data_IF_964050505476
#
_entry.id   IF_964050505476
#
_cell.length_a   1.000
_cell.length_b   1.000
_cell.length_c   1.000
_cell.angle_alpha   90.00
_cell.angle_beta   90.00
_cell.angle_gamma   90.00
#
_symmetry.space_group_name_H-M   'P 1'
#
loop_
_entity.id
_entity.type
_entity.pdbx_description
1 polymer ?
#
# COMPACT_ATOMS: atom_id res chain seq x y z
N UNK A 1 -53.19 -39.35 -4.10
CA UNK A 1 -52.86 -37.99 -3.08
C UNK A 1 -50.69 -38.09 -3.26
N UNK A 2 -50.56 -39.30 -3.00
CA UNK A 2 -48.53 -39.15 -2.85
C UNK A 2 -47.84 -38.15 -4.08
N UNK A 3 -48.36 -38.37 -5.31
CA UNK A 3 -47.56 -37.54 -6.35
C UNK A 3 -47.84 -36.04 -6.84
N UNK A 4 -48.89 -35.71 -5.41
CA UNK A 4 -49.35 -34.27 -5.52
C UNK A 4 -48.40 -33.64 -4.17
N UNK A 5 -48.02 -34.79 -3.05
CA UNK A 5 -46.87 -34.33 -2.20
C UNK A 5 -45.85 -34.45 -2.64
N UNK A 6 -45.44 -35.40 -3.61
CA UNK A 6 -43.76 -36.01 -3.70
C UNK A 6 -43.77 -34.14 -5.21
N UNK A 7 -44.65 -33.63 -5.90
CA UNK A 7 -44.57 -32.54 -6.92
C UNK A 7 -44.39 -31.35 -5.91
N UNK A 8 -45.26 -31.29 -4.99
CA UNK A 8 -44.98 -30.03 -4.26
C UNK A 8 -43.66 -30.39 -3.18
N UNK A 9 -43.19 -31.07 -2.92
CA UNK A 9 -42.37 -31.52 -1.58
C UNK A 9 -40.85 -30.77 -2.90
N UNK A 10 -41.21 -31.41 -3.67
CA UNK A 10 -39.83 -31.50 -5.26
C UNK A 10 -39.96 -29.60 -5.45
N UNK A 11 -40.89 -28.81 -5.49
CA UNK A 11 -41.05 -27.87 -6.03
C UNK A 11 -40.31 -26.21 -4.87
N UNK A 12 -41.20 -27.01 -3.66
CA UNK A 12 -40.21 -26.16 -2.45
C UNK A 12 -38.56 -26.52 -2.62
N UNK A 13 -38.38 -27.70 -2.69
CA UNK A 13 -37.04 -27.96 -2.39
C UNK A 13 -36.02 -27.35 -3.58
N UNK A 14 -36.38 -27.39 -4.79
CA UNK A 14 -36.05 -26.19 -6.13
C UNK A 14 -36.00 -24.95 -5.68
N UNK A 15 -37.19 -24.20 -4.92
CA UNK A 15 -37.29 -23.09 -5.08
C UNK A 15 -36.50 -22.51 -4.05
N UNK A 16 -35.84 -23.24 -2.68
CA UNK A 16 -35.08 -23.51 -1.60
C UNK A 16 -33.76 -23.55 -2.68
N UNK A 17 -33.47 -24.33 -3.54
CA UNK A 17 -32.01 -24.32 -3.73
C UNK A 17 -31.77 -23.34 -4.48
N UNK A 18 -32.43 -22.46 -5.49
CA UNK A 18 -32.58 -21.72 -6.29
C UNK A 18 -32.77 -20.09 -5.44
N UNK A 19 -32.94 -19.89 -4.34
CA UNK A 19 -32.56 -18.91 -3.32
C UNK A 19 -31.17 -19.20 -2.65
N UNK A 20 -31.21 -20.08 -2.06
CA UNK A 20 -29.60 -20.66 -1.51
C UNK A 20 -28.98 -20.13 -2.56
N UNK A 21 -28.53 -20.73 -4.07
CA UNK A 21 -27.53 -20.37 -5.01
C UNK A 21 -27.73 -18.77 -5.51
N UNK A 22 -28.97 -18.09 -5.40
CA UNK A 22 -29.17 -16.73 -5.39
C UNK A 22 -28.04 -15.56 -4.54
N UNK A 23 -28.37 -16.22 -3.42
CA UNK A 23 -28.11 -16.12 -2.28
C UNK A 23 -26.13 -16.02 -2.08
N UNK A 24 -25.99 -17.42 -2.36
CA UNK A 24 -24.53 -17.66 -2.70
C UNK A 24 -23.86 -16.61 -3.61
N UNK A 25 -24.33 -16.49 -4.70
CA UNK A 25 -24.05 -15.48 -6.09
C UNK A 25 -23.91 -14.17 -5.43
N UNK A 26 -24.48 -13.71 -4.55
CA UNK A 26 -24.37 -12.71 -4.43
C UNK A 26 -23.30 -12.47 -2.99
N UNK A 27 -22.75 -13.12 -2.57
CA UNK A 27 -21.70 -13.11 -1.26
C UNK A 27 -20.52 -13.04 -2.42
N UNK A 28 -20.22 -14.29 -3.29
CA UNK A 28 -19.30 -14.27 -4.27
C UNK A 28 -19.12 -13.14 -5.24
N UNK A 29 -20.01 -12.38 -5.28
CA UNK A 29 -19.93 -11.05 -6.35
C UNK A 29 -19.22 -10.32 -5.20
N UNK A 30 -19.75 -10.01 -4.17
CA UNK A 30 -18.95 -9.01 -3.35
C UNK A 30 -17.68 -9.40 -2.71
N UNK A 31 -17.69 -10.72 -2.86
CA UNK A 31 -15.88 -10.97 -2.68
C UNK A 31 -15.02 -10.40 -4.42
N UNK A 32 -15.54 -11.14 -4.96
CA UNK A 32 -15.00 -10.42 -6.74
C UNK A 32 -14.74 -9.09 -6.27
N UNK A 33 -15.52 -8.44 -6.52
CA UNK A 33 -15.90 -6.70 -6.42
C UNK A 33 -14.40 -6.33 -5.36
N UNK A 34 -14.79 -7.03 -4.36
CA UNK A 34 -13.54 -6.86 -3.28
C UNK A 34 -12.31 -6.74 -3.97
N UNK A 35 -11.92 -7.75 -4.62
CA UNK A 35 -10.19 -7.91 -5.18
C UNK A 35 -10.34 -6.61 -6.46
N UNK A 36 -11.69 -6.33 -7.13
CA UNK A 36 -11.56 -5.47 -8.16
C UNK A 36 -10.93 -3.82 -7.59
N UNK A 37 -11.76 -3.77 -6.01
CA UNK A 37 -11.50 -2.45 -5.39
C UNK A 37 -10.27 -2.65 -5.10
N UNK A 38 -9.58 -3.71 -4.66
CA UNK A 38 -7.82 -3.44 -3.93
C UNK A 38 -6.99 -3.52 -5.57
N UNK A 39 -7.43 -3.76 -6.94
CA UNK A 39 -6.66 -3.68 -7.84
C UNK A 39 -6.38 -2.82 -8.27
N UNK A 40 -7.18 -2.39 -8.83
CA UNK A 40 -8.18 -1.20 -9.40
C UNK A 40 -7.99 0.26 -9.13
N UNK A 41 -8.43 0.50 -7.75
CA UNK A 41 -8.99 1.79 -7.22
C UNK A 41 -8.14 1.67 -6.31
N UNK A 42 -7.13 0.76 -5.20
CA UNK A 42 -6.50 1.22 -4.19
C UNK A 42 -7.40 1.58 -3.12
N UNK A 43 -9.13 1.09 -2.89
CA UNK A 43 -9.93 1.44 -1.90
C UNK A 43 -9.77 0.66 -0.41
N UNK A 44 -8.88 0.21 -0.04
CA UNK A 44 -8.91 -0.69 1.02
C UNK A 44 -9.98 -0.72 2.27
N UNK A 45 -10.66 0.08 2.61
CA UNK A 45 -11.81 0.32 3.17
C UNK A 45 -13.14 0.13 3.19
N UNK A 46 -13.31 -0.01 1.46
CA UNK A 46 -14.63 -0.64 0.58
C UNK A 46 -14.15 -1.91 0.66
N UNK A 47 -12.83 -2.40 0.31
CA UNK A 47 -12.83 -3.91 -0.17
C UNK A 47 -13.10 -4.49 1.61
N UNK A 48 -12.56 -3.66 1.89
CA UNK A 48 -12.75 -4.42 3.64
C UNK A 48 -14.10 -4.80 4.37
N UNK A 49 -14.87 -3.67 3.71
CA UNK A 49 -16.19 -3.69 3.94
C UNK A 49 -17.08 -4.87 3.36
N UNK A 50 -16.86 -4.96 1.65
CA UNK A 50 -17.27 -6.09 0.83
C UNK A 50 -16.94 -6.97 1.49
N UNK A 51 -15.57 -7.58 1.88
CA UNK A 51 -15.06 -8.93 2.43
C UNK A 51 -15.68 -9.01 3.74
N UNK A 52 -16.00 -8.25 4.61
CA UNK A 52 -16.45 -8.63 5.79
C UNK A 52 -18.26 -9.26 5.32
N UNK A 53 -18.86 -8.83 4.33
CA UNK A 53 -19.52 -9.01 3.83
C UNK A 53 -20.41 -10.18 3.49
N UNK A 54 -18.85 -10.34 2.23
CA UNK A 54 -19.15 -12.07 2.33
C UNK A 54 -19.01 -13.14 3.31
N UNK A 55 -18.03 -12.48 4.22
CA UNK A 55 -17.46 -13.64 4.65
C UNK A 55 -18.38 -13.73 5.65
N UNK A 56 -19.57 -13.21 6.30
CA UNK A 56 -21.09 -13.06 6.80
C UNK A 56 -21.91 -14.25 6.35
N UNK A 57 -22.18 -14.42 4.53
CA UNK A 57 -22.71 -15.00 4.07
C UNK A 57 -21.98 -16.15 3.26
N UNK A 58 -20.55 -16.51 3.33
CA UNK A 58 -19.90 -17.44 2.97
C UNK A 58 -19.67 -18.74 3.87
N UNK A 59 -19.54 -19.60 3.49
CA UNK A 59 -18.93 -20.73 5.08
C UNK A 59 -17.67 -21.39 4.27
N UNK A 60 -17.08 -21.89 5.34
CA UNK A 60 -16.01 -22.98 5.28
C UNK A 60 -14.86 -22.19 4.47
N UNK A 61 -14.01 -23.05 3.85
CA UNK A 61 -12.88 -22.41 2.96
C UNK A 61 -13.30 -20.99 2.41
N UNK A 62 -14.42 -20.87 1.92
CA UNK A 62 -15.01 -19.80 1.05
C UNK A 62 -15.31 -18.40 2.19
N UNK A 63 -15.29 -18.72 3.20
CA UNK A 63 -15.50 -17.66 4.47
C UNK A 63 -14.35 -17.39 4.90
N UNK A 64 -13.25 -18.27 5.15
CA UNK A 64 -12.00 -18.27 5.33
C UNK A 64 -10.88 -17.18 4.40
N UNK A 65 -11.64 -17.36 2.93
CA UNK A 65 -10.92 -16.61 2.19
C UNK A 65 -11.38 -14.73 2.22
N UNK A 66 -12.49 -14.90 2.20
CA UNK A 66 -13.09 -13.84 2.72
C UNK A 66 -12.26 -13.08 3.68
N UNK A 67 -12.42 -13.43 5.13
CA UNK A 67 -11.65 -13.49 6.13
C UNK A 67 -10.16 -12.98 5.63
N UNK A 68 -9.36 -13.47 5.13
CA UNK A 68 -8.11 -13.39 4.56
C UNK A 68 -8.04 -11.84 3.98
N UNK A 69 -9.02 -11.57 3.19
CA UNK A 69 -8.88 -10.25 2.48
C UNK A 69 -9.64 -9.87 3.32
N UNK A 70 -9.94 -9.66 4.16
CA UNK A 70 -10.17 -8.23 5.38
C UNK A 70 -8.82 -8.27 6.34
N UNK A 71 -8.03 -9.56 6.50
CA UNK A 71 -6.65 -9.06 7.29
C UNK A 71 -5.60 -8.14 6.01
N UNK A 72 -5.68 -8.55 4.87
CA UNK A 72 -4.82 -7.90 3.71
C UNK A 72 -5.24 -6.60 3.40
N UNK A 73 -6.79 -6.01 4.12
CA UNK A 73 -6.82 -4.47 3.52
C UNK A 73 -6.63 -3.84 5.12
N UNK A 74 -6.26 -4.85 6.43
CA UNK A 74 -6.19 -3.88 7.07
C UNK A 74 -4.43 -3.53 7.16
N UNK A 75 -3.73 -4.69 6.57
CA UNK A 75 -2.13 -4.89 6.74
C UNK A 75 -1.88 -3.45 5.40
N UNK A 76 -2.69 -3.48 3.81
CA UNK A 76 -2.55 -2.27 3.16
C UNK A 76 -2.96 -1.07 3.76
N UNK A 77 -3.54 -0.80 4.97
CA UNK A 77 -3.26 0.54 5.96
C UNK A 77 -2.78 0.75 7.28
N UNK A 78 -1.93 -0.25 7.23
CA UNK A 78 -1.03 -0.18 7.76
C UNK A 78 -1.32 -0.67 9.89
N UNK A 79 -2.64 -0.94 9.37
CA UNK A 79 -3.13 -2.19 10.67
C UNK A 79 -2.38 -3.26 10.69
N UNK A 80 -1.27 -3.28 10.90
CA UNK A 80 -0.50 -4.97 11.31
C UNK A 80 -1.05 -5.46 12.12
N UNK A 81 -1.27 -4.76 13.56
CA UNK A 81 -1.53 -5.76 14.47
C UNK A 81 -3.07 -6.28 14.65
N UNK A 82 -4.41 -5.44 13.38
CA UNK A 82 -5.30 -5.62 13.34
C UNK A 82 -5.47 -6.60 12.58
N UNK A 83 -4.20 -6.85 11.25
CA UNK A 83 -4.02 -7.50 10.45
C UNK A 83 -3.44 -8.66 10.61
N UNK A 84 -2.87 -8.86 11.50
CA UNK A 84 -1.98 -10.39 12.43
C UNK A 84 -3.46 -10.98 13.16
N UNK A 85 -4.06 -10.29 14.13
CA UNK A 85 -5.20 -10.90 15.06
C UNK A 85 -6.29 -11.40 14.34
N UNK A 86 -6.50 -11.03 12.75
CA UNK A 86 -7.79 -11.43 11.76
C UNK A 86 -6.88 -12.93 10.76
N UNK A 87 -5.71 -12.55 10.70
CA UNK A 87 -5.14 -13.42 9.49
C UNK A 87 -4.51 -15.10 10.58
N UNK A 88 -4.13 -14.99 11.64
CA UNK A 88 -3.27 -15.86 12.35
C UNK A 88 -4.37 -17.46 13.00
N UNK A 89 -5.97 -16.99 13.27
CA UNK A 89 -6.29 -17.82 13.15
C UNK A 89 -6.90 -18.47 12.20
N UNK A 90 -6.50 -18.20 10.99
CA UNK A 90 -7.07 -18.90 9.86
C UNK A 90 -5.67 -19.68 9.33
N UNK A 91 -4.64 -19.24 10.40
CA UNK A 91 -3.65 -20.34 9.39
C UNK A 91 -3.67 -22.08 9.38
N UNK A 92 -4.57 -22.20 10.37
CA UNK A 92 -5.21 -23.78 10.89
C UNK A 92 -6.37 -24.38 9.94
N UNK A 93 -6.61 -23.26 8.52
CA UNK A 93 -8.16 -23.40 7.98
C UNK A 93 -7.21 -23.63 6.71
N UNK A 94 -8.11 -24.59 5.68
CA UNK A 94 -7.68 -24.96 4.58
C UNK A 94 -8.42 -23.25 3.43
N UNK A 95 -8.13 -23.29 3.17
CA UNK A 95 -8.74 -22.32 1.72
C UNK A 95 -9.30 -22.73 0.51
N UNK A 96 -10.12 -22.32 -0.27
CA UNK A 96 -10.51 -23.22 -1.37
C UNK A 96 -9.39 -23.36 -2.13
N UNK A 97 -9.64 -24.49 -2.62
CA UNK A 97 -8.62 -25.53 -3.88
C UNK A 97 -8.45 -24.29 -4.92
N UNK A 98 -9.36 -23.65 -5.38
CA UNK A 98 -9.06 -23.08 -6.75
C UNK A 98 -7.76 -21.56 -5.83
N UNK A 99 -7.64 -21.06 -4.60
CA UNK A 99 -6.66 -20.51 -3.89
C UNK A 99 -5.09 -21.07 -3.37
N UNK A 100 -4.87 -22.25 -4.17
CA UNK A 100 -3.54 -22.98 -3.92
C UNK A 100 -2.31 -21.82 -3.70
N UNK A 101 -2.53 -20.73 -4.84
CA UNK A 101 -1.19 -19.76 -4.35
C UNK A 101 -1.45 -19.05 -3.10
N UNK A 102 -2.39 -18.91 -2.55
CA UNK A 102 -2.94 -18.13 -1.28
C UNK A 102 -2.79 -18.94 0.20
N UNK A 103 -2.37 -19.75 0.01
CA UNK A 103 -2.36 -21.07 0.72
C UNK A 103 -0.70 -20.66 1.17
N UNK A 104 -0.07 -20.08 -0.05
CA UNK A 104 1.60 -19.45 0.35
C UNK A 104 2.11 -18.54 0.86
N UNK A 105 1.11 -17.25 0.46
CA UNK A 105 0.88 -16.33 0.31
C UNK A 105 0.30 -15.94 1.98
N UNK A 106 -0.35 -16.21 2.11
CA UNK A 106 -0.80 -15.97 3.86
C UNK A 106 -0.45 -16.20 5.03
N UNK A 107 0.73 -17.23 5.30
CA UNK A 107 1.59 -17.12 6.50
C UNK A 107 3.01 -16.05 6.04
N UNK A 108 2.95 -15.95 4.51
CA UNK A 108 3.86 -14.43 4.13
C UNK A 108 3.28 -13.33 5.04
N UNK A 109 2.20 -13.15 4.78
CA UNK A 109 1.32 -11.98 5.05
C UNK A 109 1.33 -11.40 6.72
N UNK A 110 1.15 -12.61 7.15
CA UNK A 110 1.25 -13.09 8.80
C UNK A 110 2.34 -12.59 9.52
N UNK A 111 3.52 -13.17 8.68
CA UNK A 111 5.24 -12.82 8.83
C UNK A 111 5.31 -11.52 8.58
N UNK A 112 4.87 -11.12 7.60
CA UNK A 112 5.18 -9.24 7.32
C UNK A 112 4.70 -8.54 8.75
N UNK A 113 3.90 -8.83 9.31
CA UNK A 113 2.60 -8.04 10.11
C UNK A 113 3.68 -8.21 11.40
N UNK A 114 4.06 -9.79 11.45
CA UNK A 114 4.56 -9.31 13.00
C UNK A 114 5.88 -9.05 12.64
N UNK A 115 7.17 -9.13 11.51
CA UNK A 115 8.01 -8.55 11.91
C UNK A 115 7.74 -7.17 11.90
N UNK A 116 6.92 -6.32 11.21
CA UNK A 116 6.65 -5.04 11.41
C UNK A 116 6.22 -4.77 13.00
N UNK A 117 5.70 -5.66 13.84
CA UNK A 117 5.42 -5.40 15.35
C UNK A 117 6.63 -5.94 16.06
N UNK A 118 7.65 -6.03 15.45
CA UNK A 118 9.16 -6.53 15.90
C UNK A 118 9.18 -7.71 16.66
N UNK A 119 7.90 -8.88 16.57
CA UNK A 119 7.90 -10.64 16.83
C UNK A 119 8.47 -11.30 16.07
N UNK A 120 10.01 -11.17 15.50
CA UNK A 120 10.96 -12.02 14.84
C UNK A 120 10.88 -12.56 14.76
N UNK A 121 10.68 -13.55 15.61
CA UNK A 121 10.33 -14.99 15.96
C UNK A 121 9.46 -15.60 15.47
N UNK A 122 8.68 -15.25 15.60
CA UNK A 122 6.91 -15.44 15.38
C UNK A 122 7.17 -15.69 13.68
N UNK A 123 7.05 -14.27 13.35
CA UNK A 123 7.89 -13.82 11.57
C UNK A 123 8.26 -14.88 11.03
N UNK A 124 9.38 -15.11 11.48
CA UNK A 124 10.35 -16.50 11.03
C UNK A 124 9.64 -17.79 10.80
N UNK A 125 8.76 -18.01 11.69
CA UNK A 125 8.35 -19.19 11.66
C UNK A 125 7.24 -19.69 10.73
N UNK A 126 6.53 -18.39 10.44
CA UNK A 126 5.38 -18.09 9.50
C UNK A 126 6.00 -18.05 8.57
N UNK A 127 7.33 -17.15 8.20
CA UNK A 127 7.80 -17.42 6.73
C UNK A 127 8.31 -18.43 6.11
N UNK A 128 9.00 -19.14 7.34
CA UNK A 128 9.37 -20.82 7.11
C UNK A 128 8.73 -21.83 6.79
N UNK A 129 7.03 -21.30 7.07
CA UNK A 129 5.72 -22.20 6.87
C UNK A 129 5.65 -21.65 5.33
N UNK A 130 5.76 -20.84 5.13
CA UNK A 130 5.40 -20.49 3.38
C UNK A 130 6.28 -20.83 2.49
N UNK A 131 7.80 -20.87 2.85
CA UNK A 131 8.17 -21.40 1.91
C UNK A 131 8.22 -22.84 1.97
N UNK A 132 7.98 -23.59 2.82
CA UNK A 132 8.00 -25.14 3.25
C UNK A 132 6.58 -25.53 2.04
N UNK A 133 5.08 -24.63 1.77
CA UNK A 133 4.62 -25.02 1.06
C UNK A 133 4.66 -24.84 -0.02
N UNK A 134 6.40 -23.67 -0.37
CA UNK A 134 6.15 -23.79 -1.85
C UNK A 134 7.27 -24.78 -2.46
N UNK A 135 8.24 -24.81 -1.62
CA UNK A 135 10.00 -25.46 -1.89
C UNK A 135 10.90 -24.84 -2.93
N UNK A 136 10.70 -23.37 -2.69
CA UNK A 136 11.55 -22.47 -3.33
C UNK A 136 11.55 -21.13 -3.11
N UNK A 137 12.74 -20.02 -3.59
CA UNK A 137 12.37 -18.80 -3.22
C UNK A 137 11.14 -18.11 -4.01
N UNK A 138 10.33 -17.28 -3.64
CA UNK A 138 9.28 -16.70 -4.30
C UNK A 138 9.46 -15.01 -4.07
N UNK A 139 9.13 -14.59 -5.09
CA UNK A 139 8.87 -12.49 -5.17
C UNK A 139 7.92 -12.45 -4.32
N UNK A 140 6.75 -12.75 -3.63
CA UNK A 140 6.22 -11.92 -2.74
C UNK A 140 6.70 -12.48 -1.40
N UNK A 141 7.75 -13.59 -1.21
CA UNK A 141 8.06 -13.27 0.21
C UNK A 141 9.20 -12.94 0.54
N UNK A 142 9.62 -11.93 -0.62
CA UNK A 142 11.01 -11.06 -0.45
C UNK A 142 11.00 -9.84 0.83
N UNK A 143 9.57 -9.42 0.54
CA UNK A 143 9.51 -8.47 1.50
C UNK A 143 9.48 -8.58 3.26
N UNK A 144 8.86 -9.70 3.32
CA UNK A 144 8.94 -10.14 4.74
C UNK A 144 10.21 -10.48 4.89
N UNK A 145 10.90 -11.44 4.12
CA UNK A 145 12.43 -11.41 4.92
C UNK A 145 13.52 -10.56 4.91
N UNK A 146 13.39 -9.71 4.37
CA UNK A 146 13.81 -7.86 3.94
C UNK A 146 13.46 -7.16 5.02
N UNK A 147 12.24 -7.57 5.69
CA UNK A 147 12.38 -6.77 6.57
C UNK A 147 12.54 -7.17 8.28
N UNK A 148 12.37 -8.42 8.47
CA UNK A 148 12.64 -9.46 9.22
C UNK A 148 14.15 -9.31 9.86
N UNK A 149 14.97 -9.64 8.36
CA UNK A 149 16.60 -9.00 8.10
C UNK A 149 17.13 -7.83 8.92
N UNK A 150 15.96 -6.75 8.35
CA UNK A 150 16.21 -5.00 8.50
C UNK A 150 15.75 -5.19 9.86
N UNK A 151 15.43 -5.85 10.75
CA UNK A 151 14.63 -5.34 11.89
C UNK A 151 15.86 -6.43 13.42
N UNK A 152 15.93 -7.28 12.65
CA UNK A 152 17.55 -8.12 13.59
C UNK A 152 18.87 -7.20 13.12
N UNK A 153 18.99 -6.51 12.44
CA UNK A 153 20.28 -5.78 12.30
C UNK A 153 21.41 -6.32 10.84
N UNK A 154 20.88 -7.79 10.47
CA UNK A 154 21.31 -7.91 9.42
C UNK A 154 21.22 -6.91 7.73
N UNK A 155 21.75 -5.66 7.85
CA UNK A 155 21.00 -5.10 6.68
C UNK A 155 22.10 -5.34 5.51
N UNK A 156 23.42 -5.79 5.73
CA UNK A 156 24.01 -6.46 4.53
C UNK A 156 23.22 -7.11 3.42
N UNK A 157 22.61 -8.50 4.37
CA UNK A 157 22.26 -9.48 4.25
C UNK A 157 20.80 -9.04 3.28
N UNK A 158 20.14 -8.00 4.00
CA UNK A 158 18.60 -7.71 3.45
C UNK A 158 19.27 -6.87 1.64
N UNK A 159 20.02 -6.23 1.83
CA UNK A 159 20.42 -5.40 0.74
C UNK A 159 21.00 -6.61 -0.18
N UNK A 160 22.07 -7.54 0.02
CA UNK A 160 21.86 -8.86 -0.45
C UNK A 160 21.18 -9.57 -1.10
N UNK A 161 19.51 -9.82 -0.58
CA UNK A 161 18.92 -10.42 -0.59
C UNK A 161 17.97 -9.57 -1.99
N UNK A 162 17.78 -8.45 -2.00
CA UNK A 162 17.29 -7.55 -2.51
C UNK A 162 17.87 -7.36 -4.12
N UNK A 163 19.16 -7.22 -4.07
CA UNK A 163 19.97 -7.46 -5.20
C UNK A 163 20.10 -8.49 -5.82
N UNK A 164 20.12 -10.02 -5.44
CA UNK A 164 19.70 -10.75 -6.06
C UNK A 164 18.17 -11.21 -6.45
N UNK A 165 17.05 -10.21 -6.02
CA UNK A 165 16.08 -10.74 -6.65
C UNK A 165 14.98 -9.53 -7.30
N UNK A 166 15.98 -8.56 -7.08
CA UNK A 166 15.46 -7.18 -7.86
C UNK A 166 15.19 -7.44 -9.48
N UNK A 167 16.05 -7.82 -10.13
CA UNK A 167 15.44 -8.20 -12.01
C UNK A 167 14.30 -8.91 -12.13
N UNK A 168 14.08 -10.25 -10.70
CA UNK A 168 12.78 -11.16 -11.12
C UNK A 168 11.81 -9.99 -10.41
N UNK A 169 11.72 -9.54 -9.35
CA UNK A 169 10.59 -8.11 -8.61
C UNK A 169 10.29 -7.65 -9.69
N UNK A 170 11.16 -7.02 -10.41
CA UNK A 170 10.70 -6.01 -11.94
C UNK A 170 10.61 -6.64 -12.58
N UNK A 171 11.19 -7.76 -12.95
CA UNK A 171 9.72 -8.64 -14.39
C UNK A 171 8.46 -8.87 -13.65
N UNK A 172 8.47 -9.58 -12.51
CA UNK A 172 7.14 -9.80 -12.05
C UNK A 172 6.21 -8.79 -11.50
N UNK A 173 6.43 -7.04 -11.42
CA UNK A 173 5.62 -6.06 -10.88
C UNK A 173 5.91 -5.92 -10.03
N UNK A 174 6.21 -6.54 -8.50
CA UNK A 174 6.52 -6.87 -7.67
C UNK A 174 7.52 -5.83 -6.45
N UNK A 175 7.87 -4.89 -7.41
CA UNK A 175 9.02 -3.61 -6.78
C UNK A 175 7.67 -2.28 -6.40
N UNK A 176 7.08 -2.83 -5.18
CA UNK A 176 6.28 -1.97 -4.45
C UNK A 176 6.99 -1.01 -3.63
N UNK A 177 6.71 0.39 -3.43
CA UNK A 177 7.32 1.26 -2.54
C UNK A 177 7.51 0.95 -0.79
N UNK A 178 7.38 0.23 -0.57
CA UNK A 178 7.73 -0.80 0.68
C UNK A 178 8.83 -1.32 0.23
N UNK A 179 9.47 -1.92 -0.56
CA UNK A 179 10.79 -2.65 -0.73
C UNK A 179 11.53 -1.50 -0.80
N UNK A 180 11.17 -0.93 -1.92
CA UNK A 180 12.08 0.62 -1.95
C UNK A 180 12.47 1.21 -0.79
N UNK A 181 11.48 1.49 -0.02
CA UNK A 181 12.03 1.81 1.45
C UNK A 181 13.05 1.29 2.56
N UNK A 182 12.45 0.00 2.15
CA UNK A 182 13.39 -1.00 3.15
C UNK A 182 14.92 -0.89 2.56
N UNK A 183 14.96 -0.97 0.77
CA UNK A 183 15.68 -0.43 0.19
C UNK A 183 16.77 0.86 0.62
N UNK A 184 16.38 1.70 1.11
CA UNK A 184 16.68 2.93 1.43
C UNK A 184 17.42 2.95 2.41
N UNK A 185 16.37 2.64 3.32
CA UNK A 185 16.55 2.06 4.89
C UNK A 185 17.64 1.40 5.02
N UNK A 186 18.11 0.49 4.90
CA UNK A 186 19.45 -0.66 4.92
C UNK A 186 20.45 0.00 4.43
N UNK A 187 20.59 0.95 3.71
CA UNK A 187 21.74 1.35 2.97
C UNK A 187 21.90 2.72 3.53
N UNK A 188 20.95 3.41 4.29
CA UNK A 188 21.24 4.38 5.40
C UNK A 188 21.86 4.33 6.44
N UNK A 189 21.67 3.11 7.13
CA UNK A 189 21.97 2.02 8.44
C UNK A 189 23.28 1.16 8.02
N UNK A 190 23.28 1.48 6.78
CA UNK A 190 25.35 0.28 6.70
C UNK A 190 26.15 1.79 6.15
N UNK A 191 25.66 2.76 5.60
CA UNK A 191 26.66 3.90 5.33
C UNK A 191 25.72 5.22 4.52
N UNK A 192 25.51 6.12 5.48
CA UNK A 192 24.66 6.89 5.09
C UNK A 192 25.65 8.14 4.56
N UNK A 193 26.42 8.19 4.70
CA UNK A 193 27.23 9.74 4.02
C UNK A 193 27.53 8.46 2.38
N UNK A 194 27.69 7.77 2.20
CA UNK A 194 28.52 7.31 0.68
C UNK A 194 26.98 7.32 -0.15
N UNK A 195 26.00 6.79 0.75
CA UNK A 195 24.83 6.68 -0.36
C UNK A 195 23.44 7.77 0.15
N UNK A 196 23.95 8.46 -0.15
CA UNK A 196 23.44 10.21 0.79
C UNK A 196 22.61 10.43 -0.84
N UNK A 197 22.65 10.33 -1.88
CA UNK A 197 21.90 10.90 -3.35
C UNK A 197 21.11 9.88 -3.12
N UNK A 198 21.57 8.53 -3.40
CA UNK A 198 20.36 7.49 -3.43
C UNK A 198 19.29 7.63 -2.51
N UNK A 199 19.59 7.73 -1.28
CA UNK A 199 18.98 7.84 -0.05
C UNK A 199 17.58 9.06 -0.64
N UNK A 200 17.94 10.37 -0.28
CA UNK A 200 17.21 11.16 -0.46
C UNK A 200 16.40 11.46 -1.53
N UNK A 201 17.02 10.55 -2.90
CA UNK A 201 16.52 10.64 -4.18
C UNK A 201 14.58 9.51 -4.33
N UNK A 202 15.18 8.23 -3.18
CA UNK A 202 14.38 7.42 -2.43
C UNK A 202 13.23 8.34 -1.81
N UNK A 203 13.63 8.68 -1.14
CA UNK A 203 12.45 9.05 0.13
C UNK A 203 11.53 10.53 -0.38
N UNK A 204 12.01 10.92 -1.35
CA UNK A 204 11.65 12.14 -2.08
C UNK A 204 10.36 11.54 -2.99
N UNK A 205 10.82 10.33 -3.69
CA UNK A 205 9.94 9.52 -4.54
C UNK A 205 8.87 8.57 -3.98
N UNK A 206 8.85 8.04 -2.67
CA UNK A 206 7.89 7.91 -1.60
C UNK A 206 6.93 8.48 -0.79
N UNK A 207 7.36 9.92 -0.60
CA UNK A 207 6.63 10.63 -0.09
C UNK A 207 6.06 11.39 -0.52
N UNK A 208 4.30 12.04 0.29
CA UNK A 208 4.40 12.46 1.39
C UNK A 208 3.54 10.47 1.90
N UNK A 209 4.57 9.56 3.73
CA UNK A 209 4.35 8.73 3.94
C UNK A 209 3.20 8.98 5.07
N UNK A 210 1.81 8.10 4.63
CA UNK A 210 0.45 8.25 5.32
C UNK A 210 0.89 8.41 7.13
N UNK A 211 0.31 9.29 7.44
CA UNK A 211 0.02 9.66 8.97
C UNK A 211 -0.11 7.76 9.66
N UNK A 212 -0.96 7.65 9.21
CA UNK A 212 -1.46 5.99 10.09
C UNK A 212 -0.02 5.32 9.85
N UNK A 213 1.18 4.91 8.80
CA UNK A 213 2.32 4.39 8.69
C UNK A 213 3.38 4.51 9.62
N UNK A 214 3.01 6.00 9.99
CA UNK A 214 4.35 6.44 10.78
C UNK A 214 3.82 6.52 11.92
N UNK A 215 2.51 6.68 12.55
CA UNK A 215 2.22 6.58 14.03
C UNK A 215 2.63 5.15 14.36
N UNK A 216 1.93 4.05 13.92
CA UNK A 216 2.57 2.86 14.06
C UNK A 216 3.92 2.06 14.14
N UNK A 217 5.17 3.27 12.90
CA UNK A 217 6.31 3.10 13.25
C UNK A 217 6.72 3.28 14.53
N UNK A 218 5.97 4.48 14.91
CA UNK A 218 6.72 5.21 15.98
C UNK A 218 6.39 4.61 17.21
N UNK A 219 5.29 4.23 17.49
CA UNK A 219 5.29 2.89 18.64
C UNK A 219 6.37 1.67 18.08
N UNK A 220 5.92 1.28 17.21
CA UNK A 220 6.51 -0.43 17.10
C UNK A 220 7.87 -0.49 16.32
N UNK A 221 8.44 0.87 15.90
CA UNK A 221 9.84 0.58 15.21
C UNK A 221 10.57 2.03 14.91
N UNK A 222 10.27 2.73 16.63
CA UNK A 222 11.04 4.13 16.29
C UNK A 222 12.79 4.65 15.10
N UNK A 223 12.73 4.04 14.99
CA UNK A 223 14.37 4.04 14.07
C UNK A 223 13.69 4.43 12.34
N UNK A 224 12.68 3.10 12.72
CA UNK A 224 12.45 2.87 11.19
C UNK A 224 11.69 4.54 11.25
N UNK A 225 10.78 5.02 12.23
CA UNK A 225 9.95 5.93 12.04
C UNK A 225 10.83 7.29 11.77
N UNK A 226 11.76 7.34 12.51
CA UNK A 226 12.65 8.33 12.32
C UNK A 226 13.21 9.07 10.89
N UNK A 227 13.51 7.38 10.21
CA UNK A 227 14.05 7.44 8.70
C UNK A 227 12.92 8.02 7.63
N UNK A 228 11.50 8.06 7.89
CA UNK A 228 10.40 7.85 7.00
C UNK A 228 10.33 9.59 7.38
N UNK A 229 10.09 9.97 8.86
CA UNK A 229 10.45 11.35 8.88
C UNK A 229 11.20 12.46 7.94
N UNK A 230 12.24 11.99 8.15
CA UNK A 230 13.22 12.58 7.22
C UNK A 230 12.67 12.67 5.68
N UNK A 231 11.58 11.84 4.98
CA UNK A 231 11.47 11.63 4.22
C UNK A 231 10.30 13.16 3.65
N UNK A 232 9.47 12.84 4.65
CA UNK A 232 8.65 14.10 4.50
C UNK A 232 8.79 15.36 4.91
N UNK A 233 10.37 15.52 5.97
CA UNK A 233 10.77 16.89 6.09
C UNK A 233 11.52 17.42 4.63
N UNK A 234 11.93 16.64 3.79
CA UNK A 234 12.92 16.91 2.67
C UNK A 234 11.76 17.42 1.64
N UNK A 235 9.90 16.75 1.53
CA UNK A 235 9.22 17.17 1.32
C UNK A 235 9.03 18.48 1.35
N UNK A 236 8.21 18.65 2.80
CA UNK A 236 8.00 19.96 3.19
C UNK A 236 8.60 21.16 2.87
N UNK A 237 10.28 20.88 3.23
CA UNK A 237 11.37 22.03 2.59
C UNK A 237 11.28 22.42 1.26
N UNK A 238 11.26 20.94 0.35
CA UNK A 238 10.95 21.59 -1.14
C UNK A 238 9.92 22.33 -1.50
N UNK A 239 8.56 21.71 -1.08
CA UNK A 239 7.65 22.36 -1.23
C UNK A 239 7.62 24.48 -0.46
N UNK A 240 8.25 24.32 0.81
CA UNK A 240 8.20 25.66 0.74
C UNK A 240 9.38 26.37 -0.11
N UNK A 241 10.87 25.98 -0.43
CA UNK A 241 11.65 26.26 -1.18
C UNK A 241 10.60 26.46 -2.47
N UNK A 242 9.41 25.95 -3.27
CA UNK A 242 8.66 26.12 -4.50
C UNK A 242 7.96 27.11 -4.28
N UNK A 243 7.46 27.51 -3.05
CA UNK A 243 6.65 28.57 -2.74
C UNK A 243 7.31 29.84 -2.87
N UNK A 244 8.40 30.06 -1.91
CA UNK A 244 8.97 30.97 -1.81
C UNK A 244 9.37 31.55 -3.39
N UNK A 245 10.15 30.55 -4.74
CA UNK A 245 10.75 31.16 -5.82
C UNK A 245 9.23 31.55 -6.34
N UNK A 246 7.97 30.74 -6.04
CA UNK A 246 6.95 31.57 -7.05
C UNK A 246 6.35 32.92 -6.74
N UNK A 247 6.68 33.13 -5.43
CA UNK A 247 6.29 34.73 -4.72
C UNK A 247 7.38 35.51 -5.04
N UNK A 248 8.23 35.33 -5.79
CA UNK A 248 9.70 36.20 -5.66
C UNK A 248 9.57 36.61 -6.96
N UNK A 249 9.36 35.04 -7.89
CA UNK A 249 8.47 35.51 -9.62
C UNK A 249 7.58 36.24 -10.00
N UNK A 250 6.77 36.23 -8.89
CA UNK A 250 5.20 37.17 -9.09
C UNK A 250 6.03 38.37 -8.43
N UNK A 251 6.18 38.66 -7.16
CA UNK A 251 6.50 40.18 -6.90
C UNK A 251 7.69 40.71 -8.11
N UNK A 252 8.65 39.91 -9.14
CA UNK A 252 9.11 40.71 -10.34
C UNK A 252 8.51 40.69 -10.82
N UNK A 253 7.23 40.35 -11.41
CA UNK A 253 6.47 41.04 -12.47
C UNK A 253 5.34 42.04 -11.97
N UNK A 254 5.13 41.74 -10.66
CA UNK A 254 4.42 42.87 -10.40
C UNK A 254 5.02 44.70 -10.55
N UNK A 255 6.41 44.19 -10.11
CA UNK A 255 6.88 45.15 -10.51
C UNK A 255 7.51 45.77 -11.51
N UNK A 256 7.96 44.76 -12.18
CA UNK A 256 7.67 45.03 -13.81
C UNK A 256 6.64 45.87 -14.39
N UNK A 257 5.65 45.10 -14.10
CA UNK A 257 3.62 45.86 -14.65
C UNK A 257 3.73 47.25 -14.06
N UNK A 258 4.14 47.30 -13.09
CA UNK A 258 4.22 48.55 -12.47
C UNK A 258 5.17 49.87 -12.88
N UNK A 259 6.22 49.47 -13.07
CA UNK A 259 6.90 50.16 -14.16
C UNK A 259 6.28 50.22 -15.90
N UNK A 260 6.14 49.43 -16.32
CA UNK A 260 5.36 49.32 -17.67
C UNK A 260 4.01 50.77 -17.10
N UNK A 261 3.20 50.46 -16.46
CA UNK A 261 1.91 51.62 -16.44
C UNK A 261 2.91 52.67 -15.62
N UNK A 262 3.77 53.10 -14.95
CA UNK A 262 4.41 54.71 -14.63
C UNK A 262 5.41 54.78 -16.11
N UNK A 263 6.19 54.44 -16.84
CA UNK A 263 6.75 54.48 -17.76
C UNK A 263 5.70 55.01 -19.47
N UNK A 264 4.15 54.59 -19.32
CA UNK A 264 3.26 55.18 -20.47
C UNK A 264 2.89 56.30 -19.83
N UNK A 265 3.07 56.91 -18.39
CA UNK A 265 2.84 57.93 -18.28
C UNK A 265 3.06 59.64 -18.93
N UNK A 266 4.05 59.16 -20.11
CA UNK A 266 4.81 60.43 -20.95
C UNK A 266 3.61 60.79 -21.83
N UNK A 267 3.12 62.51 -21.38
CA UNK A 267 2.44 63.38 -21.93
C UNK A 267 2.90 63.80 -23.13
N UNK A 268 2.05 63.47 -24.06
CA UNK A 268 2.26 63.59 -26.08
C UNK A 268 2.43 64.99 -25.47
N UNK A 269 3.68 66.32 -25.98
CA UNK A 269 3.66 67.31 -26.11
C UNK A 269 2.50 67.89 -27.40
N UNK A 270 1.78 69.13 -27.02
CA UNK A 270 1.11 69.64 -27.65
C UNK A 270 1.94 70.20 -28.61
N UNK A 271 1.39 69.75 -29.98
CA UNK A 271 1.45 70.41 -30.84
C UNK A 271 1.57 71.94 -31.33
N UNK A 272 2.69 72.79 -30.93
CA UNK A 272 2.21 74.58 -31.08
C UNK A 272 2.60 74.74 -32.33
N UNK A 273 0.97 74.41 -32.85
CA UNK A 273 0.62 75.27 -34.42
C UNK A 273 1.37 76.60 -34.41
N UNK A 274 2.58 77.00 -34.71
CA UNK A 274 3.66 78.28 -34.77
C UNK A 274 2.26 78.73 -35.81
N UNK A 275 1.74 80.27 -35.91
CA UNK A 275 1.06 81.18 -36.70
C UNK A 275 1.20 82.41 -36.06
N UNK A 276 2.58 83.13 -36.78
CA UNK A 276 2.80 84.44 -36.94
C UNK A 276 3.53 85.09 -37.57
N UNK A 277 3.78 85.49 -39.02
CA UNK A 277 4.47 86.13 -39.83
C UNK A 277 4.45 86.37 -41.37
#
# INVERSE_FOLDING_TARGET
>A
MEYVLAMLMLGVLLGAAAWVLLRLGRWLRDYHQAFHLLGERGEPQRAEALFRRAARGLYGTHRTAALAGVGLCRMLRSGYVEAAAVLEPLMVRRLPRSMRLDEIVLPGHLALCLAMMGETSRARHWLGEAHGRFGGRVTFLVLPEVIILCREGHLGAALKMMEDCWPVLMEDGRVCSRLRLFRAYAQWKVDPERNTDFIYMTLLSLAPIPEEEMAFCQEHWPVLADFMRMGNDLVARQEEQRARRAAEWEARYAQREHERASGAREPAKPDDDGSSG
#
